data_IF_968548122410
#
_entry.id   IF_968548122410
#
_cell.length_a   1.000
_cell.length_b   1.000
_cell.length_c   1.000
_cell.angle_alpha   90.00
_cell.angle_beta   90.00
_cell.angle_gamma   90.00
#
_symmetry.space_group_name_H-M   'P 1'
#
loop_
_entity.id
_entity.type
_entity.pdbx_description
1 polymer ?
#
# COMPACT_ATOMS: atom_id res chain seq x y z
N UNK A 1 13.54 -14.81 -12.09
CA UNK A 1 13.92 -13.30 -10.68
C UNK A 1 13.85 -14.42 -9.54
N UNK A 2 14.96 -13.85 -8.92
CA UNK A 2 15.89 -14.42 -7.03
C UNK A 2 14.15 -13.71 -6.50
N UNK A 3 13.86 -13.97 -5.27
CA UNK A 3 13.14 -13.62 -4.46
C UNK A 3 13.75 -13.84 -3.18
N UNK A 4 14.59 -12.44 -3.48
CA UNK A 4 15.14 -12.25 -2.05
C UNK A 4 14.45 -11.88 -0.96
N UNK A 5 13.55 -10.84 -1.31
CA UNK A 5 12.58 -9.90 -0.36
C UNK A 5 11.56 -10.99 0.45
N UNK A 6 11.21 -12.18 -0.78
CA UNK A 6 10.08 -12.39 -0.20
C UNK A 6 10.26 -13.83 0.37
N UNK A 7 10.68 -15.54 -0.57
CA UNK A 7 10.70 -16.12 -0.08
C UNK A 7 12.00 -16.75 0.53
N UNK A 8 13.20 -16.17 0.17
CA UNK A 8 14.18 -16.32 0.40
C UNK A 8 14.66 -15.53 2.21
N UNK A 9 14.16 -14.63 2.21
CA UNK A 9 13.55 -13.58 3.28
C UNK A 9 12.63 -14.02 4.81
N UNK A 10 11.61 -14.92 4.01
CA UNK A 10 10.77 -15.62 4.68
C UNK A 10 11.26 -15.86 5.95
N UNK A 11 12.02 -17.51 6.05
CA UNK A 11 12.70 -18.13 7.13
C UNK A 11 13.05 -17.16 8.15
N UNK A 12 13.40 -16.13 7.64
CA UNK A 12 14.23 -15.35 9.05
C UNK A 12 13.58 -14.28 9.31
N UNK A 13 12.00 -14.26 9.17
CA UNK A 13 11.10 -13.23 9.73
C UNK A 13 10.85 -14.30 11.19
N UNK A 14 10.07 -13.55 11.87
CA UNK A 14 9.37 -14.22 12.84
C UNK A 14 8.01 -14.28 12.37
N UNK A 15 7.55 -15.30 12.55
CA UNK A 15 5.70 -15.42 12.44
C UNK A 15 5.09 -14.51 13.44
N UNK A 16 4.25 -14.35 12.55
CA UNK A 16 3.02 -13.33 13.57
C UNK A 16 2.52 -13.99 14.43
N UNK A 17 2.83 -13.67 15.56
CA UNK A 17 1.93 -14.65 16.64
C UNK A 17 0.31 -14.32 16.73
N UNK A 18 -0.24 -15.39 17.08
CA UNK A 18 -1.51 -15.54 17.37
C UNK A 18 -1.94 -15.71 18.69
N UNK A 19 -2.77 -14.19 19.65
CA UNK A 19 -2.54 -13.92 20.50
C UNK A 19 -3.83 -15.00 21.37
N UNK A 20 -3.54 -15.11 22.59
CA UNK A 20 -3.91 -16.17 23.42
C UNK A 20 -5.81 -15.51 23.80
N UNK A 21 -7.10 -15.57 23.49
CA UNK A 21 -8.22 -15.97 23.47
C UNK A 21 -8.70 -14.50 24.64
N UNK A 22 -7.89 -15.34 25.84
CA UNK A 22 -8.78 -14.61 27.43
C UNK A 22 -7.67 -13.52 27.47
N UNK A 23 -6.14 -13.33 26.89
CA UNK A 23 -5.66 -12.37 27.29
C UNK A 23 -6.55 -10.70 26.08
N UNK A 24 -6.96 -11.79 25.16
CA UNK A 24 -7.14 -10.91 24.20
C UNK A 24 -8.68 -10.20 24.62
N UNK A 25 -9.30 -10.56 24.89
CA UNK A 25 -10.62 -10.99 25.73
C UNK A 25 -10.69 -9.61 27.06
N UNK A 26 -9.62 -10.18 27.78
CA UNK A 26 -9.25 -9.25 28.91
C UNK A 26 -8.69 -7.99 28.71
N UNK A 27 -8.10 -8.11 27.51
CA UNK A 27 -7.70 -6.37 27.11
C UNK A 27 -8.86 -5.60 26.71
N UNK A 28 -9.42 -5.98 25.54
CA UNK A 28 -10.61 -5.89 24.94
C UNK A 28 -11.37 -4.81 26.31
N UNK A 29 -11.88 -5.73 27.18
CA UNK A 29 -12.68 -5.44 28.23
C UNK A 29 -11.96 -3.85 29.18
N UNK A 30 -10.52 -4.13 29.26
CA UNK A 30 -9.61 -3.14 30.04
C UNK A 30 -9.53 -1.70 29.36
N UNK A 31 -9.51 -1.70 27.92
CA UNK A 31 -9.08 -1.10 26.91
C UNK A 31 -11.25 -0.28 26.62
N UNK A 32 -11.57 -0.92 26.90
CA UNK A 32 -13.44 -0.52 26.26
C UNK A 32 -13.82 0.71 27.85
N UNK A 33 -13.34 0.54 28.95
CA UNK A 33 -13.44 0.94 30.11
C UNK A 33 -13.74 2.46 29.97
N UNK A 34 -12.56 3.37 29.20
CA UNK A 34 -12.81 4.42 29.40
C UNK A 34 -14.28 5.23 28.23
N UNK A 35 -14.49 4.38 27.82
CA UNK A 35 -15.50 4.87 26.55
C UNK A 35 -17.16 4.47 26.98
N UNK A 36 -17.28 3.39 28.14
CA UNK A 36 -18.13 3.09 28.11
C UNK A 36 -18.55 3.55 29.72
N UNK A 37 -20.07 3.56 30.28
CA UNK A 37 -20.39 3.64 31.47
C UNK A 37 -21.05 3.18 32.46
N UNK A 38 -21.14 2.80 33.59
CA UNK A 38 -21.47 2.09 34.29
C UNK A 38 -22.41 0.89 33.58
N UNK A 39 -23.63 0.95 33.74
CA UNK A 39 -24.85 0.05 32.47
C UNK A 39 -23.77 -0.65 31.66
N UNK A 40 -23.30 0.49 30.97
CA UNK A 40 -22.70 -0.38 29.22
C UNK A 40 -21.61 -1.35 29.66
N UNK A 41 -20.63 -1.11 30.73
CA UNK A 41 -19.78 -1.97 31.06
C UNK A 41 -20.45 -3.32 31.77
N UNK A 42 -21.42 -3.11 32.53
CA UNK A 42 -22.16 -4.50 32.99
C UNK A 42 -22.31 -5.15 31.74
N UNK A 43 -23.07 -4.54 30.72
CA UNK A 43 -23.92 -5.19 29.86
C UNK A 43 -22.60 -5.56 28.35
N UNK A 44 -21.52 -5.01 28.36
CA UNK A 44 -20.12 -4.99 27.48
C UNK A 44 -19.71 -6.78 28.39
N UNK A 45 -19.56 -6.87 29.84
CA UNK A 45 -18.58 -7.74 30.49
C UNK A 45 -19.27 -9.17 30.24
N UNK A 46 -21.06 -9.10 30.41
CA UNK A 46 -21.67 -10.37 29.82
C UNK A 46 -21.67 -10.57 28.55
N UNK A 47 -21.52 -9.57 27.91
CA UNK A 47 -21.42 -10.15 25.99
C UNK A 47 -20.26 -10.63 25.77
N UNK A 48 -19.02 -10.30 26.83
CA UNK A 48 -17.74 -10.74 26.74
C UNK A 48 -18.12 -12.59 27.12
N UNK A 49 -18.46 -12.02 28.36
CA UNK A 49 -19.06 -13.88 28.66
C UNK A 49 -19.73 -14.59 27.87
N UNK A 50 -20.55 -14.23 27.26
CA UNK A 50 -21.22 -15.07 26.74
C UNK A 50 -20.19 -15.23 25.17
N UNK A 51 -19.75 -14.90 24.32
CA UNK A 51 -18.85 -15.13 23.54
C UNK A 51 -17.88 -15.47 23.78
N UNK A 52 -17.24 -15.82 24.88
CA UNK A 52 -16.14 -16.48 25.75
C UNK A 52 -16.50 -18.09 25.32
N UNK A 53 -17.86 -18.16 26.17
CA UNK A 53 -18.09 -19.77 26.13
C UNK A 53 -19.07 -20.29 24.94
N UNK A 54 -19.58 -19.45 23.77
CA UNK A 54 -20.35 -19.58 22.70
C UNK A 54 -19.48 -19.70 21.40
N UNK A 55 -19.26 -18.58 21.25
CA UNK A 55 -18.31 -18.73 19.61
C UNK A 55 -16.89 -18.39 19.46
N UNK A 56 -16.42 -18.36 20.46
CA UNK A 56 -15.01 -17.63 20.53
C UNK A 56 -14.31 -19.01 20.66
N UNK A 57 -14.57 -20.58 21.04
CA UNK A 57 -13.78 -21.55 21.00
C UNK A 57 -13.77 -21.75 19.87
N UNK A 58 -14.90 -22.10 18.88
CA UNK A 58 -14.93 -22.40 17.39
C UNK A 58 -13.82 -21.32 16.14
N UNK A 59 -14.17 -20.41 16.46
CA UNK A 59 -13.55 -18.71 15.76
C UNK A 59 -12.17 -19.06 16.66
N UNK A 60 -11.71 -19.15 17.25
CA UNK A 60 -10.06 -19.44 17.82
C UNK A 60 -9.57 -20.39 17.55
N UNK A 61 -10.24 -21.80 17.31
CA UNK A 61 -9.59 -23.00 16.69
C UNK A 61 -9.32 -22.54 14.85
N UNK A 62 -10.47 -21.71 14.21
CA UNK A 62 -10.40 -21.65 12.96
C UNK A 62 -9.13 -20.44 12.70
N UNK A 63 -8.58 -20.11 13.18
CA UNK A 63 -7.88 -18.56 13.70
C UNK A 63 -6.80 -19.43 13.78
N UNK A 64 -6.27 -20.63 14.55
CA UNK A 64 -5.45 -21.91 15.07
C UNK A 64 -4.99 -22.58 13.91
N UNK A 65 -5.86 -23.15 12.95
CA UNK A 65 -5.72 -23.75 11.69
C UNK A 65 -5.07 -22.77 11.01
N UNK A 66 -6.11 -21.36 10.63
CA UNK A 66 -5.26 -20.72 9.12
C UNK A 66 -3.60 -20.36 10.17
N UNK A 67 -3.44 -19.87 11.23
CA UNK A 67 -2.52 -19.63 11.57
C UNK A 67 -1.21 -20.78 11.49
N UNK A 68 -1.99 -21.95 11.67
CA UNK A 68 -0.71 -23.08 11.34
C UNK A 68 -0.36 -23.42 10.00
N UNK A 69 -1.43 -22.89 8.94
CA UNK A 69 -1.60 -23.03 7.38
C UNK A 69 -0.70 -21.90 6.68
N UNK A 70 -0.28 -20.63 7.54
CA UNK A 70 0.24 -19.53 6.75
C UNK A 70 1.78 -19.72 7.52
N UNK A 71 2.74 -18.66 6.70
CA UNK A 71 4.14 -19.24 7.37
C UNK A 71 4.49 -17.82 7.90
N UNK A 72 4.20 -16.80 7.39
CA UNK A 72 4.46 -15.17 8.43
C UNK A 72 3.25 -14.91 8.67
N UNK A 73 2.35 -14.28 8.33
CA UNK A 73 1.13 -13.60 8.43
C UNK A 73 0.18 -14.22 8.09
N UNK A 74 -1.09 -14.16 9.37
CA UNK A 74 -1.98 -14.78 9.18
C UNK A 74 -3.49 -13.65 9.22
N UNK A 75 -3.10 -12.46 9.21
CA UNK A 75 -3.84 -11.24 9.13
C UNK A 75 -3.60 -10.38 8.29
N UNK A 76 -2.41 -10.52 6.99
CA UNK A 76 -2.30 -9.58 5.97
C UNK A 76 -3.13 -9.51 5.05
N UNK A 77 -3.47 -10.87 4.45
CA UNK A 77 -4.74 -11.62 3.37
C UNK A 77 -6.22 -11.16 3.96
N UNK A 78 -6.17 -11.13 5.18
CA UNK A 78 -7.85 -10.94 5.61
C UNK A 78 -7.75 -9.60 5.68
N UNK A 79 -7.29 -8.91 6.05
CA UNK A 79 -6.90 -6.86 5.78
C UNK A 79 -6.66 -6.26 4.71
N UNK A 80 -6.05 -7.47 3.94
CA UNK A 80 -6.12 -6.65 2.24
C UNK A 80 -7.05 -6.87 1.68
N UNK A 81 -8.34 -7.89 1.70
CA UNK A 81 -9.45 -8.62 1.06
C UNK A 81 -10.66 -7.30 1.56
N UNK A 82 -10.44 -6.96 3.26
CA UNK A 82 -11.04 -5.89 3.97
C UNK A 82 -11.09 -4.82 3.03
N UNK A 83 -9.60 -4.43 2.64
CA UNK A 83 -9.48 -2.98 1.92
C UNK A 83 -9.63 -3.21 0.71
N UNK A 84 -9.49 -4.01 -0.27
CA UNK A 84 -10.05 -4.44 -1.64
C UNK A 84 -11.85 -4.27 -1.64
N UNK A 85 -12.30 -4.86 -0.69
CA UNK A 85 -13.78 -4.84 -0.46
C UNK A 85 -14.90 -3.37 -0.26
N UNK A 86 -13.51 -2.50 0.11
CA UNK A 86 -14.48 -0.96 0.73
C UNK A 86 -14.88 -0.59 -0.75
N UNK A 87 -16.20 0.05 -0.99
CA UNK A 87 -16.29 1.00 -1.53
C UNK A 87 -16.49 2.16 -1.78
N UNK A 88 -16.12 2.85 -0.68
CA UNK A 88 -16.29 4.04 -0.65
C UNK A 88 -14.84 4.87 -1.39
N UNK A 89 -14.75 6.12 -2.07
CA UNK A 89 -13.58 6.70 -2.46
C UNK A 89 -12.82 6.34 -1.25
N UNK A 90 -11.43 6.11 -2.10
CA UNK A 90 -10.16 5.76 -1.82
C UNK A 90 -9.46 7.01 -0.90
N UNK A 91 -9.79 8.14 -1.26
CA UNK A 91 -9.52 9.84 -0.99
C UNK A 91 -9.86 10.08 0.56
N UNK A 92 -11.15 8.98 0.93
CA UNK A 92 -11.63 9.24 2.13
C UNK A 92 -11.31 8.29 2.87
N UNK A 93 -10.35 7.11 2.41
CA UNK A 93 -10.53 5.86 3.35
C UNK A 93 -9.39 4.91 3.42
N UNK A 94 -8.38 4.78 2.55
CA UNK A 94 -7.08 4.78 2.41
C UNK A 94 -5.73 5.24 1.89
N UNK A 95 -6.19 6.67 1.19
CA UNK A 95 -5.30 7.21 0.63
C UNK A 95 -4.85 7.89 1.97
N UNK A 96 -3.29 8.30 2.01
CA UNK A 96 -2.67 9.13 2.85
C UNK A 96 -1.52 10.16 2.28
N UNK A 97 -1.79 10.97 2.99
CA UNK A 97 -0.30 11.71 2.11
C UNK A 97 1.02 12.01 3.46
N UNK A 98 1.94 12.48 2.91
CA UNK A 98 2.90 12.93 4.19
C UNK A 98 2.92 14.48 3.72
N UNK A 99 3.25 15.63 4.14
CA UNK A 99 4.03 16.92 3.88
C UNK A 99 5.52 16.38 4.53
N UNK A 100 6.35 17.12 3.34
CA UNK A 100 7.58 17.51 3.76
C UNK A 100 7.58 19.58 4.04
N UNK A 101 8.00 19.94 5.03
CA UNK A 101 8.19 20.85 5.56
C UNK A 101 9.24 21.19 4.64
N UNK A 102 8.99 22.77 4.46
CA UNK A 102 10.08 23.40 2.80
C UNK A 102 11.28 23.48 3.34
N UNK A 103 11.93 23.93 5.06
CA UNK A 103 12.94 24.15 5.42
C UNK A 103 13.95 22.71 5.32
N UNK A 104 13.32 21.78 5.28
CA UNK A 104 13.84 20.41 4.92
C UNK A 104 14.24 20.19 3.24
N UNK A 105 13.74 20.93 2.57
CA UNK A 105 13.94 20.43 1.13
C UNK A 105 14.89 21.33 0.72
N UNK A 106 16.01 20.69 -0.19
CA UNK A 106 16.66 21.50 -1.15
C UNK A 106 16.46 22.68 -1.70
N UNK A 107 17.15 23.95 -1.68
CA UNK A 107 17.38 24.54 -2.72
C UNK A 107 17.01 24.62 -4.38
N UNK A 108 15.84 23.85 -4.64
CA UNK A 108 15.91 23.65 -6.15
C UNK A 108 14.27 24.36 -6.76
N UNK A 109 14.66 24.75 -8.03
CA UNK A 109 13.06 25.02 -8.48
C UNK A 109 12.67 23.98 -9.07
N UNK A 110 11.22 24.11 -8.76
CA UNK A 110 10.03 22.90 -8.86
C UNK A 110 10.61 21.85 -9.99
N UNK A 111 11.31 22.45 -11.50
CA UNK A 111 11.63 21.22 -12.32
C UNK A 111 12.68 20.44 -12.29
N UNK A 112 13.86 21.00 -11.27
CA UNK A 112 14.65 20.50 -10.93
C UNK A 112 14.20 19.26 -9.77
N UNK A 113 13.37 19.72 -8.53
CA UNK A 113 12.99 19.09 -7.87
C UNK A 113 12.58 17.95 -8.44
N UNK A 114 11.69 18.23 -9.09
CA UNK A 114 11.19 16.95 -9.46
C UNK A 114 11.79 16.16 -10.15
N UNK A 115 12.35 16.62 -11.61
CA UNK A 115 13.47 15.62 -11.74
C UNK A 115 14.50 14.63 -11.04
N UNK A 116 14.75 14.96 -9.68
CA UNK A 116 15.86 14.76 -9.17
C UNK A 116 14.56 13.65 -8.47
N UNK A 117 13.59 13.85 -8.42
CA UNK A 117 12.83 12.81 -7.54
C UNK A 117 12.27 11.59 -8.39
N UNK A 118 11.96 11.66 -9.49
CA UNK A 118 11.88 10.97 -10.71
C UNK A 118 13.08 10.05 -11.05
N UNK A 119 14.67 10.34 -10.99
CA UNK A 119 15.40 9.84 -11.13
C UNK A 119 15.84 9.16 -9.75
N UNK A 120 15.92 9.80 -9.02
CA UNK A 120 15.96 8.73 -7.34
C UNK A 120 14.68 7.54 -7.22
N UNK A 121 13.56 7.94 -7.62
CA UNK A 121 12.60 6.76 -7.88
C UNK A 121 12.83 5.70 -8.84
N UNK A 122 13.33 6.10 -9.82
CA UNK A 122 14.10 4.78 -10.47
C UNK A 122 15.41 4.11 -10.41
N UNK A 123 16.41 4.57 -9.75
CA UNK A 123 17.66 4.14 -8.86
C UNK A 123 16.90 3.27 -7.80
N UNK A 124 16.22 3.79 -7.10
CA UNK A 124 15.11 3.17 -6.23
C UNK A 124 14.32 1.40 -6.71
N UNK A 125 13.54 1.84 -7.73
CA UNK A 125 13.05 1.13 -8.52
C UNK A 125 14.25 -0.59 -8.83
N UNK A 126 14.95 0.24 -9.42
CA UNK A 126 16.25 -0.71 -10.04
C UNK A 126 16.74 -1.69 -9.24
N UNK A 127 17.23 -0.93 -7.89
CA UNK A 127 17.97 -1.28 -6.67
C UNK A 127 16.96 -2.25 -6.14
N UNK A 128 15.19 -2.25 -5.97
CA UNK A 128 14.89 -3.75 -5.55
C UNK A 128 14.48 -4.25 -6.80
N UNK A 129 14.42 -3.73 -8.06
CA UNK A 129 14.10 -5.22 -9.13
C UNK A 129 15.41 -5.55 -9.32
N UNK A 130 16.50 -5.50 -9.29
CA UNK A 130 17.78 -6.24 -9.68
C UNK A 130 18.22 -7.07 -7.86
N UNK A 131 17.39 -6.68 -6.91
CA UNK A 131 17.85 -7.16 -5.68
C UNK A 131 19.09 -6.56 -4.71
N UNK A 132 19.55 -5.82 -5.01
CA UNK A 132 20.57 -4.95 -5.08
C UNK A 132 20.38 -4.27 -3.62
N UNK A 133 19.05 -3.88 -3.44
CA UNK A 133 18.91 -3.18 -2.33
C UNK A 133 19.61 -3.81 -1.04
N UNK A 134 19.58 -3.65 0.25
CA UNK A 134 19.79 -4.50 1.02
C UNK A 134 18.60 -4.94 1.84
N UNK A 135 18.75 -5.96 2.81
CA UNK A 135 17.59 -6.09 3.84
C UNK A 135 17.96 -5.20 4.71
N UNK A 136 16.25 -4.40 5.28
CA UNK A 136 16.22 -3.56 6.28
C UNK A 136 16.18 -4.96 7.67
N UNK A 137 16.76 -4.03 8.71
CA UNK A 137 16.66 -4.41 9.90
C UNK A 137 15.85 -3.67 11.08
N UNK A 138 15.41 -4.02 11.78
CA UNK A 138 14.81 -2.98 13.04
C UNK A 138 16.11 -2.65 13.88
N UNK A 139 15.91 -2.02 14.60
CA UNK A 139 17.01 -1.28 15.79
C UNK A 139 17.56 -2.91 16.77
N UNK A 140 17.11 -3.42 16.83
CA UNK A 140 17.37 -4.98 17.27
C UNK A 140 18.75 -5.68 16.42
N UNK A 141 18.83 -5.17 15.39
CA UNK A 141 18.77 -6.62 14.37
C UNK A 141 18.62 -7.05 13.17
N UNK A 142 17.18 -7.25 13.70
CA UNK A 142 16.49 -8.23 13.30
C UNK A 142 15.64 -8.08 11.92
N UNK A 143 15.76 -9.04 10.84
CA UNK A 143 14.94 -8.18 9.32
C UNK A 143 14.02 -7.58 10.09
N UNK A 144 13.46 -7.11 8.55
CA UNK A 144 12.03 -6.76 8.61
C UNK A 144 11.67 -7.73 7.00
N UNK A 145 9.77 -7.38 7.42
CA UNK A 145 9.32 -7.80 6.45
C UNK A 145 9.60 -7.02 4.68
N UNK A 146 10.13 -7.36 3.72
CA UNK A 146 10.03 -6.23 3.18
C UNK A 146 9.19 -7.28 1.89
N UNK A 147 8.58 -7.96 1.87
CA UNK A 147 7.51 -8.24 1.02
C UNK A 147 6.57 -7.41 -0.15
N UNK A 148 6.31 -6.04 0.89
CA UNK A 148 5.25 -4.97 0.11
C UNK A 148 6.32 -4.12 -1.11
N UNK A 149 7.86 -4.19 -0.54
CA UNK A 149 8.63 -2.80 -1.21
C UNK A 149 8.60 -3.03 -2.79
N UNK A 150 8.61 -3.97 -3.01
CA UNK A 150 8.90 -4.44 -4.91
C UNK A 150 7.13 -4.28 -5.27
N UNK A 151 6.17 -3.53 -4.44
CA UNK A 151 4.70 -3.41 -4.41
C UNK A 151 4.78 -1.77 -4.76
N UNK A 152 5.62 -1.07 -3.97
CA UNK A 152 5.77 0.79 -4.33
C UNK A 152 5.96 1.03 -5.71
N UNK A 153 6.42 -0.18 -6.41
CA UNK A 153 6.42 0.28 -8.08
C UNK A 153 5.76 -0.54 -8.37
N UNK A 154 5.22 0.05 -10.02
CA UNK A 154 4.63 -0.93 -11.30
C UNK A 154 3.38 -1.18 -10.50
N UNK A 155 2.80 -1.35 -9.73
CA UNK A 155 1.60 -1.93 -9.14
C UNK A 155 0.63 -0.60 -8.95
N UNK A 156 -0.65 -1.26 -9.36
CA UNK A 156 -1.98 -0.39 -9.36
C UNK A 156 -3.18 -0.82 -9.00
N UNK A 157 -4.27 -0.11 -8.38
CA UNK A 157 -5.69 -0.69 -8.22
C UNK A 157 -6.38 -0.39 -9.27
N UNK A 158 -6.65 -1.97 -9.58
CA UNK A 158 -8.06 -2.16 -10.46
C UNK A 158 -9.23 -2.01 -9.61
N UNK A 159 -10.16 -1.00 -10.61
CA UNK A 159 -12.12 -0.83 -9.84
C UNK A 159 -11.76 -2.86 -10.42
N UNK A 160 -13.13 -3.25 -9.49
CA UNK A 160 -13.92 -4.77 -9.92
C UNK A 160 -15.24 -4.78 -9.53
N UNK A 161 -16.27 -4.95 -10.02
CA UNK A 161 -17.66 -5.20 -9.39
C UNK A 161 -17.20 -6.12 -7.83
N UNK A 162 -17.88 -5.35 -6.97
CA UNK A 162 -17.87 -5.78 -5.66
C UNK A 162 -16.29 -5.43 -5.00
N UNK A 163 -15.13 -6.22 -5.94
CA UNK A 163 -14.21 -6.26 -4.70
C UNK A 163 -13.18 -5.93 -5.93
N UNK A 164 -12.11 -4.46 -5.63
CA UNK A 164 -10.81 -4.20 -6.62
C UNK A 164 -9.95 -5.25 -6.48
N UNK A 165 -8.92 -5.34 -7.60
CA UNK A 165 -7.91 -6.11 -7.46
C UNK A 165 -6.68 -5.29 -7.48
N UNK A 166 -5.59 -5.73 -7.16
CA UNK A 166 -3.85 -5.68 -7.29
C UNK A 166 -3.34 -5.88 -8.68
N UNK A 167 -3.16 -5.13 -9.29
CA UNK A 167 -2.60 -5.35 -10.60
C UNK A 167 -1.35 -4.94 -10.21
N UNK A 168 0.32 -5.75 -10.28
CA UNK A 168 1.59 -5.46 -10.45
C UNK A 168 1.87 -6.21 -12.03
N UNK A 169 2.57 -5.18 -12.44
CA UNK A 169 3.15 -5.31 -13.99
C UNK A 169 4.24 -5.99 -13.72
N UNK A 170 4.96 -6.99 -14.48
CA UNK A 170 5.45 -7.56 -14.41
C UNK A 170 7.15 -6.87 -14.03
N UNK A 171 8.14 -7.27 -12.93
CA UNK A 171 9.31 -6.59 -12.85
C UNK A 171 10.24 -6.59 -14.30
N UNK A 172 11.01 -5.57 -14.90
CA UNK A 172 11.88 -5.09 -16.18
C UNK A 172 12.73 -4.15 -15.41
N UNK A 173 14.05 -4.51 -15.76
CA UNK A 173 15.16 -3.65 -15.56
C UNK A 173 15.64 -2.28 -16.89
N UNK A 174 14.41 -2.15 -17.89
CA UNK A 174 14.50 -1.65 -19.16
C UNK A 174 13.15 -1.37 -19.38
N UNK A 175 13.10 -0.33 -19.98
CA UNK A 175 11.57 0.57 -20.75
C UNK A 175 10.57 1.28 -19.48
N UNK A 176 11.27 1.62 -18.57
CA UNK A 176 10.01 1.63 -17.25
C UNK A 176 10.03 2.89 -17.57
N UNK A 177 8.78 3.58 -17.19
CA UNK A 177 8.15 5.10 -17.83
C UNK A 177 7.41 4.88 -16.57
N UNK A 178 7.28 6.72 -16.16
CA UNK A 178 6.43 7.52 -15.14
C UNK A 178 5.31 7.88 -15.71
N UNK A 179 4.09 8.21 -14.97
CA UNK A 179 3.02 8.65 -15.42
C UNK A 179 3.14 10.09 -14.82
N UNK A 180 3.38 11.24 -15.40
CA UNK A 180 3.15 12.48 -15.10
C UNK A 180 2.29 13.14 -15.89
N UNK A 181 1.64 13.79 -14.52
CA UNK A 181 0.11 14.99 -14.71
C UNK A 181 0.46 16.16 -14.56
N UNK A 182 0.01 16.82 -15.55
CA UNK A 182 0.60 18.58 -15.78
C UNK A 182 -1.18 19.03 -15.92
N UNK A 183 -1.28 20.03 -15.57
CA UNK A 183 -2.48 20.34 -16.00
C UNK A 183 -3.65 19.75 -16.89
N UNK A 184 -3.97 18.78 -16.08
CA UNK A 184 -5.25 17.78 -16.45
C UNK A 184 -4.75 16.77 -17.47
N UNK A 185 -3.74 16.90 -17.92
CA UNK A 185 -2.92 16.31 -19.09
C UNK A 185 -2.11 15.37 -18.61
N UNK A 186 -2.00 14.20 -19.11
CA UNK A 186 -1.00 13.16 -18.82
C UNK A 186 -0.14 12.34 -19.63
N UNK A 187 0.54 12.17 -19.43
CA UNK A 187 2.40 12.17 -20.06
C UNK A 187 2.83 10.58 -19.59
N UNK A 188 3.78 10.24 -20.25
CA UNK A 188 4.37 8.75 -20.45
C UNK A 188 6.04 9.19 -20.32
N UNK A 189 6.65 9.53 -19.22
CA UNK A 189 8.37 10.01 -18.95
C UNK A 189 8.92 8.59 -19.18
N UNK A 190 9.74 8.57 -19.84
CA UNK A 190 10.57 7.36 -19.94
C UNK A 190 11.95 7.23 -18.87
N UNK A 191 11.39 6.26 -17.59
CA UNK A 191 12.80 6.51 -16.57
C UNK A 191 13.85 5.67 -16.78
N UNK A 192 13.80 4.82 -17.41
CA UNK A 192 14.57 3.50 -18.01
C UNK A 192 14.51 3.07 -19.13
N UNK A 193 15.76 3.43 -20.00
CA UNK A 193 15.83 3.12 -21.68
C UNK A 193 15.86 1.74 -21.09
N UNK A 194 15.86 1.10 -22.89
CA UNK A 194 16.13 0.04 -23.95
C UNK A 194 17.55 -0.53 -23.24
N UNK A 195 18.62 -0.16 -23.04
CA UNK A 195 19.94 -0.22 -22.18
C UNK A 195 19.75 -0.70 -21.08
N UNK A 196 18.71 0.09 -20.12
CA UNK A 196 18.46 -0.42 -18.82
C UNK A 196 18.85 0.79 -17.45
N UNK A 197 19.59 1.89 -18.39
CA UNK A 197 20.16 2.98 -17.87
C UNK A 197 18.46 4.02 -17.10
N UNK A 198 19.06 4.68 -16.34
CA UNK A 198 18.47 5.54 -15.60
C UNK A 198 18.83 6.68 -16.42
N UNK A 199 17.57 7.62 -16.71
CA UNK A 199 17.60 9.07 -17.19
C UNK A 199 18.03 9.82 -16.94
N UNK A 200 19.18 10.83 -17.36
CA UNK A 200 20.01 11.77 -16.60
C UNK A 200 19.01 12.80 -16.46
N UNK A 201 19.53 13.65 -15.02
CA UNK A 201 19.05 14.49 -14.46
C UNK A 201 18.38 15.33 -15.62
N UNK A 202 19.69 16.21 -16.71
CA UNK A 202 19.24 16.86 -17.61
C UNK A 202 18.30 16.73 -18.85
N UNK A 203 18.36 15.52 -19.23
CA UNK A 203 17.57 14.85 -20.00
C UNK A 203 15.83 14.39 -19.40
N UNK A 204 15.10 14.98 -17.93
CA UNK A 204 14.68 14.85 -16.93
C UNK A 204 13.96 15.83 -17.16
N UNK A 205 14.68 17.18 -16.44
CA UNK A 205 14.47 18.57 -16.88
C UNK A 205 14.25 19.23 -18.34
N UNK A 206 14.62 18.79 -19.29
CA UNK A 206 14.23 19.03 -20.90
C UNK A 206 13.02 18.97 -21.05
N UNK A 207 12.62 17.18 -20.66
CA UNK A 207 11.28 16.36 -20.62
C UNK A 207 10.04 17.28 -19.89
N UNK A 208 10.51 18.01 -18.34
CA UNK A 208 9.21 18.57 -17.65
C UNK A 208 9.31 19.71 -18.37
N UNK A 209 10.32 20.65 -18.62
CA UNK A 209 10.09 21.89 -19.37
C UNK A 209 9.28 22.07 -20.56
N UNK A 210 9.70 20.96 -21.21
CA UNK A 210 8.85 20.34 -22.43
C UNK A 210 7.11 20.38 -21.84
N UNK A 211 6.94 19.99 -20.88
CA UNK A 211 5.44 19.33 -20.64
C UNK A 211 5.40 20.67 -20.11
N UNK A 212 5.66 21.44 -19.44
CA UNK A 212 5.06 22.72 -18.49
C UNK A 212 4.44 24.00 -19.61
N UNK A 213 6.19 23.88 -20.68
CA UNK A 213 5.46 24.99 -21.94
C UNK A 213 4.48 24.32 -22.71
N UNK A 214 3.79 23.31 -23.07
CA UNK A 214 3.06 22.87 -23.61
C UNK A 214 1.70 23.55 -22.80
N UNK A 215 1.31 24.27 -23.63
CA UNK A 215 -0.35 24.78 -23.46
C UNK A 215 -1.54 24.01 -23.74
N UNK A 216 -1.31 22.87 -24.29
CA UNK A 216 -2.41 22.26 -24.79
C UNK A 216 -3.19 21.15 -23.75
N UNK A 217 -4.49 21.48 -23.23
CA UNK A 217 -5.37 20.77 -22.15
C UNK A 217 -5.81 19.83 -22.55
N UNK A 218 -6.13 19.01 -22.06
CA UNK A 218 -7.42 18.24 -22.23
C UNK A 218 -9.05 18.51 -21.61
N UNK A 219 -9.99 18.68 -22.63
CA UNK A 219 -10.82 19.00 -22.23
C UNK A 219 -11.62 18.76 -20.59
N UNK A 220 -11.26 17.37 -20.31
CA UNK A 220 -11.61 16.59 -19.46
C UNK A 220 -10.48 15.41 -18.61
N UNK A 221 -10.10 16.46 -17.37
CA UNK A 221 -9.18 15.21 -16.59
C UNK A 221 -10.00 13.61 -16.26
N UNK A 222 -9.17 12.83 -17.20
CA UNK A 222 -9.62 11.62 -16.71
C UNK A 222 -9.25 11.05 -15.12
N UNK A 223 -8.09 11.47 -14.54
CA UNK A 223 -8.21 11.07 -13.23
C UNK A 223 -9.37 11.39 -12.45
N UNK A 224 -9.96 12.67 -12.51
CA UNK A 224 -11.18 12.57 -11.92
C UNK A 224 -11.96 11.27 -11.70
N UNK A 225 -12.08 10.46 -12.35
CA UNK A 225 -12.56 8.93 -12.17
C UNK A 225 -12.14 8.13 -10.80
N UNK A 226 -10.96 8.63 -10.65
CA UNK A 226 -9.95 7.73 -9.61
C UNK A 226 -10.92 8.10 -8.06
N UNK A 227 -11.51 9.22 -8.52
CA UNK A 227 -12.07 10.17 -6.75
C UNK A 227 -13.60 9.43 -6.55
N UNK A 228 -14.30 8.87 -7.94
CA UNK A 228 -15.21 8.50 -7.19
C UNK A 228 -15.40 7.04 -6.87
N UNK A 229 -16.59 6.73 -5.88
CA UNK A 229 -16.70 5.25 -5.33
C UNK A 229 -16.80 4.38 -6.07
N UNK A 230 -16.55 2.95 -5.70
CA UNK A 230 -15.68 1.67 -5.82
C UNK A 230 -17.40 1.37 -6.32
N UNK A 231 -17.28 0.49 -7.89
CA UNK A 231 -18.44 -0.17 -8.28
C UNK A 231 -19.34 -1.31 -7.48
N UNK A 232 -20.28 -1.14 -7.36
CA UNK A 232 -20.86 -2.20 -6.78
C UNK A 232 -22.27 -2.72 -7.52
N UNK A 233 -22.65 -3.88 -7.78
CA UNK A 233 -23.54 -5.00 -8.49
C UNK A 233 -24.69 -4.16 -8.57
N UNK A 234 -25.58 -4.00 -7.35
CA UNK A 234 -26.51 -2.88 -6.98
C UNK A 234 -26.70 -1.84 -7.85
N UNK A 235 -25.71 -0.81 -7.87
CA UNK A 235 -25.41 0.20 -8.93
C UNK A 235 -26.22 0.02 -10.15
N UNK A 236 -25.88 -0.91 -10.51
CA UNK A 236 -26.73 -0.92 -12.21
C UNK A 236 -28.09 -0.80 -12.10
N UNK A 237 -28.75 -1.11 -11.15
CA UNK A 237 -30.48 -0.55 -11.48
C UNK A 237 -31.23 0.66 -11.88
N UNK A 238 -30.08 1.57 -12.21
CA UNK A 238 -30.89 2.69 -12.24
C UNK A 238 -30.05 3.67 -13.10
N UNK A 239 -29.52 3.37 -14.38
CA UNK A 239 -29.60 4.14 -15.05
C UNK A 239 -30.94 3.91 -16.52
#
# INVERSE_FOLDING_TARGET
>A
MTAKYSTQLLPQLAKLPLPDIDATLSRLEKWSRPLLGDLQRAKFADQIAAFKTNDAPELQALLKQRWAETNANWVTPISRQHTLKNRHPLQETSNFAFTVFSANLPDLDQVTMAAKLLQNFADQYLAYASEEAPVETAPDGQPVDMSTYQRLFRTQRQPGLDQDTLQKTRNTLKNVESTVIYHQTVYQVRLIDHAGRVATLHSLTETLTQIMENTAADAFFIGAYTGLPRMTQHGYSSI
#
